data_IF_282417811008
#
_entry.id   IF_282417811008
#
_cell.length_a   1.000
_cell.length_b   1.000
_cell.length_c   1.000
_cell.angle_alpha   90.00
_cell.angle_beta   90.00
_cell.angle_gamma   90.00
#
_symmetry.space_group_name_H-M   'P 1'
#
loop_
_entity.id
_entity.type
_entity.pdbx_description
1 polymer ?
#
# COMPACT_ATOMS: atom_id res chain seq x y z
N UNK A 1 44.51 2.84 4.24
CA UNK A 1 44.07 3.90 3.47
C UNK A 1 45.46 4.16 3.11
N UNK A 2 46.93 4.33 3.41
CA UNK A 2 48.00 4.44 2.82
C UNK A 2 49.01 3.07 1.44
N UNK A 3 48.24 2.15 1.51
CA UNK A 3 48.60 0.91 0.97
C UNK A 3 47.28 1.47 -0.09
N UNK A 4 46.22 1.22 -0.02
CA UNK A 4 45.07 1.66 -0.86
C UNK A 4 45.04 3.10 -1.57
N UNK A 5 45.54 3.95 -1.15
CA UNK A 5 46.29 4.84 -1.97
C UNK A 5 47.19 4.44 -2.92
N UNK A 6 48.37 3.78 -2.33
CA UNK A 6 49.09 3.45 -3.30
C UNK A 6 48.68 2.23 -4.41
N UNK A 7 47.91 1.54 -4.39
CA UNK A 7 46.57 0.66 -5.01
C UNK A 7 46.08 1.63 -6.20
N UNK A 8 45.90 2.77 -5.80
CA UNK A 8 44.86 3.69 -6.80
C UNK A 8 46.05 4.62 -7.66
N UNK A 9 47.00 4.54 -7.63
CA UNK A 9 48.26 5.54 -8.32
C UNK A 9 48.26 4.39 -9.58
N UNK A 10 48.47 5.14 -10.78
CA UNK A 10 49.17 4.34 -11.97
C UNK A 10 50.13 4.01 -11.78
N UNK A 11 50.78 3.15 -12.67
CA UNK A 11 52.32 2.61 -12.62
C UNK A 11 53.83 3.90 -12.76
N UNK A 12 52.93 4.85 -13.33
CA UNK A 12 54.06 5.83 -13.79
C UNK A 12 54.32 6.41 -12.53
N UNK A 13 52.97 6.77 -11.56
CA UNK A 13 52.96 7.39 -10.56
C UNK A 13 53.44 6.68 -9.63
N UNK A 14 53.89 5.45 -9.37
CA UNK A 14 54.11 4.61 -8.53
C UNK A 14 55.56 4.74 -8.47
N UNK A 15 56.30 4.46 -9.91
CA UNK A 15 57.27 4.57 -10.35
C UNK A 15 58.39 6.05 -9.88
N UNK A 16 57.09 6.95 -9.72
CA UNK A 16 57.94 8.69 -9.70
C UNK A 16 57.80 8.31 -7.92
N UNK A 17 56.73 7.56 -6.87
CA UNK A 17 56.87 7.85 -6.02
C UNK A 17 58.09 7.16 -4.99
N UNK A 18 58.28 6.05 -5.94
CA UNK A 18 59.48 5.27 -5.50
C UNK A 18 60.97 5.36 -5.58
N UNK A 19 61.43 6.29 -6.80
CA UNK A 19 62.12 6.96 -7.29
C UNK A 19 62.39 8.69 -6.17
N UNK A 20 61.74 9.17 -6.16
CA UNK A 20 61.57 10.07 -4.97
C UNK A 20 61.43 9.79 -3.31
N UNK A 21 61.18 8.73 -3.32
CA UNK A 21 61.28 7.93 -1.82
C UNK A 21 62.90 7.28 -1.46
N UNK A 22 63.21 6.49 -2.81
CA UNK A 22 64.81 6.62 -3.04
C UNK A 22 65.69 7.91 -2.80
N UNK A 23 64.94 8.76 -3.55
CA UNK A 23 66.13 10.31 -3.43
C UNK A 23 66.16 10.70 -2.11
N UNK A 24 64.76 11.02 -1.16
CA UNK A 24 64.30 11.18 0.02
C UNK A 24 65.33 10.60 1.29
N UNK A 25 65.03 8.98 1.01
CA UNK A 25 65.19 8.67 2.23
C UNK A 25 66.79 7.50 1.84
N UNK A 26 67.54 7.80 0.67
CA UNK A 26 68.91 7.38 0.27
C UNK A 26 69.56 6.02 1.05
N UNK A 27 69.14 4.98 1.83
CA UNK A 27 69.69 4.08 2.05
C UNK A 27 69.13 2.82 1.87
N UNK A 28 69.18 1.93 1.32
CA UNK A 28 68.57 0.17 0.82
C UNK A 28 68.58 -0.58 1.97
N UNK A 29 69.24 0.06 3.63
CA UNK A 29 68.94 -0.46 4.64
C UNK A 29 67.31 -0.12 5.38
N UNK A 30 67.29 1.27 4.93
CA UNK A 30 66.17 2.04 5.72
C UNK A 30 64.59 1.40 5.22
N UNK A 31 64.76 1.05 3.67
CA UNK A 31 63.59 0.82 2.36
C UNK A 31 64.02 -0.85 3.22
N UNK A 32 64.17 -1.44 3.40
CA UNK A 32 64.25 -3.00 3.93
C UNK A 32 63.67 -2.89 5.36
N UNK A 33 63.92 -2.22 6.31
CA UNK A 33 63.57 -2.02 7.50
C UNK A 33 61.98 -1.55 7.40
N UNK A 34 61.72 -0.25 6.46
CA UNK A 34 60.28 -0.42 5.63
C UNK A 34 59.42 -1.32 5.64
N UNK A 35 59.89 -1.97 4.77
CA UNK A 35 59.10 -3.43 4.15
C UNK A 35 58.93 -4.24 5.24
N UNK A 36 59.88 -3.97 6.24
CA UNK A 36 59.67 -5.31 7.17
C UNK A 36 58.51 -4.99 8.05
N UNK A 37 58.29 -3.81 8.32
CA UNK A 37 56.96 -2.71 9.28
C UNK A 37 55.93 -3.08 8.49
N UNK A 38 55.74 -3.16 7.26
CA UNK A 38 54.63 -3.03 6.44
C UNK A 38 54.31 -4.43 6.50
N UNK A 39 55.00 -5.58 6.54
CA UNK A 39 55.01 -6.89 6.61
C UNK A 39 54.17 -7.16 7.99
N UNK A 40 54.91 -6.91 8.71
CA UNK A 40 54.27 -6.61 10.51
C UNK A 40 53.06 -6.33 10.55
N UNK A 41 52.66 -4.92 10.21
CA UNK A 41 51.25 -4.86 10.37
C UNK A 41 50.69 -5.28 9.09
N UNK A 42 50.69 -6.18 7.95
CA UNK A 42 49.78 -6.59 7.40
C UNK A 42 49.50 -7.90 8.27
N UNK A 43 50.40 -8.31 8.99
CA UNK A 43 50.42 -9.88 9.63
C UNK A 43 49.56 -9.53 10.69
N UNK A 44 49.73 -8.14 11.36
CA UNK A 44 49.21 -7.92 12.59
C UNK A 44 47.33 -7.60 12.04
N UNK A 45 47.27 -7.26 11.46
CA UNK A 45 45.83 -7.29 10.97
C UNK A 45 45.32 -7.60 9.33
N UNK A 46 44.95 -9.01 9.84
CA UNK A 46 44.75 -10.37 8.45
C UNK A 46 43.31 -9.81 7.96
N UNK A 47 42.56 -8.80 8.55
CA UNK A 47 41.12 -8.65 8.29
C UNK A 47 40.67 -7.42 7.43
N UNK A 48 41.80 -6.38 7.49
CA UNK A 48 41.87 -5.32 6.75
C UNK A 48 42.24 -5.40 5.69
N UNK A 49 41.44 -4.81 4.46
CA UNK A 49 41.85 -4.59 2.80
C UNK A 49 42.27 -4.00 2.64
N UNK A 50 43.70 -4.91 2.79
CA UNK A 50 44.64 -4.63 2.00
C UNK A 50 45.30 -4.28 0.23
N UNK A 51 44.27 -5.04 -0.13
CA UNK A 51 44.66 -5.14 -1.75
C UNK A 51 43.52 -3.98 -2.40
N UNK A 52 42.51 -3.33 -1.84
CA UNK A 52 41.84 -2.61 -2.78
C UNK A 52 42.26 -1.37 -2.85
N UNK A 53 41.66 -0.95 -4.29
CA UNK A 53 41.88 0.31 -5.37
C UNK A 53 40.65 1.13 -5.44
N UNK A 54 40.62 2.54 -5.79
CA UNK A 54 39.73 3.46 -5.97
C UNK A 54 39.83 4.43 -7.08
N UNK A 55 39.11 4.25 -8.05
CA UNK A 55 39.13 5.15 -9.04
C UNK A 55 39.09 6.57 -8.77
N UNK A 56 39.88 7.44 -9.05
CA UNK A 56 39.82 8.97 -9.04
C UNK A 56 39.69 9.47 -10.61
N UNK A 57 38.60 9.90 -10.70
CA UNK A 57 38.32 11.28 -11.66
C UNK A 57 38.00 12.88 -11.35
N UNK A 58 38.69 13.71 -12.17
CA UNK A 58 38.05 15.18 -11.69
C UNK A 58 39.45 15.87 -12.27
N UNK A 59 39.29 17.33 -11.78
CA UNK A 59 39.89 18.31 -12.50
C UNK A 59 40.65 18.91 -11.61
N UNK A 60 40.55 18.60 -10.02
CA UNK A 60 41.22 19.23 -8.84
C UNK A 60 42.15 18.34 -8.36
N UNK A 61 43.42 18.93 -8.64
CA UNK A 61 44.40 17.62 -8.32
C UNK A 61 44.98 17.81 -6.79
N UNK A 62 44.46 16.60 -6.28
CA UNK A 62 45.45 16.21 -4.32
C UNK A 62 46.39 16.38 -4.34
N UNK A 63 46.87 16.98 -2.97
CA UNK A 63 48.26 16.25 -3.01
C UNK A 63 48.36 14.97 -2.19
N UNK A 64 48.89 14.16 -1.81
CA UNK A 64 49.12 12.87 -1.81
C UNK A 64 48.73 12.83 0.16
N UNK A 65 49.32 14.05 0.97
CA UNK A 65 48.36 13.63 2.10
C UNK A 65 46.76 13.95 1.53
N UNK A 66 46.69 15.11 1.17
CA UNK A 66 44.62 15.21 0.99
C UNK A 66 44.36 13.78 0.02
N UNK A 67 44.89 13.38 -0.67
CA UNK A 67 43.99 12.00 -1.55
C UNK A 67 43.91 11.02 0.04
N UNK A 68 45.24 11.28 0.71
CA UNK A 68 45.40 9.79 1.78
C UNK A 68 43.75 10.15 2.57
N UNK A 69 43.83 11.67 3.00
CA UNK A 69 42.50 12.01 3.44
C UNK A 69 41.29 11.51 3.10
N UNK A 70 41.29 12.19 2.02
CA UNK A 70 40.15 11.61 1.36
C UNK A 70 39.99 10.12 1.09
N UNK A 71 40.42 9.34 1.07
CA UNK A 71 40.10 8.29 1.13
C UNK A 71 39.64 7.50 2.26
N UNK A 72 40.14 8.23 3.60
CA UNK A 72 39.44 7.94 4.75
C UNK A 72 38.10 8.51 5.21
N UNK A 73 38.15 9.50 4.91
CA UNK A 73 36.73 10.16 4.78
C UNK A 73 35.39 9.27 3.77
N UNK A 74 35.98 8.98 2.70
CA UNK A 74 34.79 8.01 1.55
C UNK A 74 34.52 6.65 2.55
N UNK A 75 36.25 6.07 3.47
CA UNK A 75 36.03 4.72 3.67
C UNK A 75 34.72 4.63 5.01
N UNK A 76 34.72 5.88 5.81
CA UNK A 76 33.90 6.32 6.91
C UNK A 76 32.51 6.68 5.80
N UNK A 77 32.41 7.53 5.27
CA UNK A 77 31.13 7.55 4.78
C UNK A 77 30.56 6.27 4.35
N UNK A 78 31.37 5.38 3.42
CA UNK A 78 30.81 4.21 3.28
C UNK A 78 30.44 2.79 4.60
N UNK A 79 31.26 3.20 5.66
CA UNK A 79 30.97 2.44 6.95
C UNK A 79 29.86 3.24 7.63
N UNK A 80 29.36 4.36 7.40
CA UNK A 80 28.12 5.19 7.73
C UNK A 80 26.68 4.49 7.05
N UNK A 81 27.44 4.49 5.30
CA UNK A 81 26.43 4.41 4.62
C UNK A 81 25.81 2.83 4.88
N UNK A 82 26.49 2.40 5.28
CA UNK A 82 26.27 0.60 5.30
C UNK A 82 25.35 0.45 7.09
N UNK A 83 25.98 1.24 7.95
CA UNK A 83 25.09 1.53 9.69
C UNK A 83 23.77 2.01 9.21
N UNK A 84 23.48 2.87 8.09
CA UNK A 84 22.24 3.48 8.17
C UNK A 84 21.54 3.40 7.02
N UNK A 85 22.13 2.12 6.03
CA UNK A 85 21.13 0.84 5.64
C UNK A 85 20.31 -0.22 6.23
N UNK A 86 20.95 -0.39 7.58
CA UNK A 86 20.42 -1.43 8.29
C UNK A 86 20.38 -2.72 7.58
N UNK A 87 21.24 -2.74 6.65
CA UNK A 87 20.86 -3.67 5.81
C UNK A 87 20.99 -5.33 6.75
N UNK A 88 21.49 -5.28 7.96
CA UNK A 88 21.99 -7.05 8.42
C UNK A 88 20.76 -7.19 9.66
N UNK A 89 20.32 -8.42 9.91
CA UNK A 89 19.45 -8.83 10.61
C UNK A 89 19.90 -8.61 12.29
N UNK A 90 19.33 -7.80 12.45
CA UNK A 90 20.03 -7.25 13.99
C UNK A 90 20.06 -5.57 14.54
N UNK A 91 20.58 -4.79 13.32
CA UNK A 91 20.60 -3.38 12.70
C UNK A 91 19.65 -2.87 13.48
N UNK A 92 19.97 -1.76 14.62
CA UNK A 92 19.23 -0.85 15.34
C UNK A 92 19.97 0.46 14.79
N UNK A 93 19.25 1.57 15.09
CA UNK A 93 19.60 2.62 14.88
C UNK A 93 20.52 3.35 15.94
N UNK A 94 20.57 2.24 16.91
CA UNK A 94 21.24 2.43 18.04
C UNK A 94 22.86 1.87 17.72
N UNK A 95 23.17 1.58 16.80
CA UNK A 95 24.72 1.06 15.89
C UNK A 95 25.24 1.76 15.31
N UNK A 96 24.61 3.12 15.06
CA UNK A 96 25.47 4.40 13.82
C UNK A 96 26.14 5.19 14.65
N UNK A 97 27.27 5.46 14.39
CA UNK A 97 28.50 6.24 15.04
C UNK A 97 27.95 7.53 14.90
N UNK A 98 27.28 8.31 16.12
CA UNK A 98 26.72 9.38 15.93
C UNK A 98 28.30 10.63 15.70
N UNK A 99 29.61 10.03 16.01
CA UNK A 99 30.52 11.01 16.42
C UNK A 99 31.22 10.78 14.68
N UNK A 100 30.89 10.09 14.16
CA UNK A 100 31.45 10.16 12.59
C UNK A 100 30.23 10.13 12.29
N UNK A 101 29.30 10.17 11.90
CA UNK A 101 27.96 11.14 11.15
C UNK A 101 28.40 12.64 11.49
N UNK A 102 28.76 13.01 12.63
CA UNK A 102 28.83 14.43 13.38
C UNK A 102 30.02 14.93 12.54
N UNK A 103 31.36 14.33 12.37
CA UNK A 103 32.35 14.56 11.78
C UNK A 103 32.01 14.82 10.09
N UNK A 104 31.50 14.40 9.43
CA UNK A 104 31.51 13.74 7.83
C UNK A 104 29.91 14.51 7.45
N UNK A 105 29.02 14.73 8.54
CA UNK A 105 27.53 15.53 7.63
C UNK A 105 27.54 16.54 8.16
N UNK A 106 28.11 16.81 9.80
CA UNK A 106 27.88 17.71 10.46
C UNK A 106 26.34 17.53 11.88
N UNK A 107 27.01 18.55 12.59
CA UNK A 107 26.38 18.10 14.24
C UNK A 107 24.71 17.48 13.80
N UNK A 108 23.96 18.70 12.97
CA UNK A 108 22.90 18.42 12.75
C UNK A 108 22.46 17.06 12.42
N UNK A 109 23.12 16.84 11.39
CA UNK A 109 22.54 15.01 11.33
C UNK A 109 22.86 14.32 11.98
N UNK A 110 23.85 14.15 13.35
CA UNK A 110 24.00 13.58 14.55
C UNK A 110 22.93 13.63 15.62
N UNK A 111 22.34 14.94 15.42
CA UNK A 111 20.62 15.24 16.02
C UNK A 111 20.06 14.58 15.52
N UNK A 112 19.58 14.78 13.66
CA UNK A 112 18.83 13.87 13.48
C UNK A 112 18.71 12.43 13.74
N UNK A 113 19.95 11.82 13.41
CA UNK A 113 20.16 10.06 13.51
C UNK A 113 19.73 9.74 15.27
N UNK A 114 20.32 10.78 15.94
CA UNK A 114 19.34 10.39 17.25
C UNK A 114 18.45 10.82 18.21
N UNK A 115 17.51 11.37 17.15
CA UNK A 115 16.46 12.09 17.47
C UNK A 115 15.26 10.93 16.70
N UNK A 116 15.96 9.71 15.65
CA UNK A 116 15.10 8.85 15.05
C UNK A 116 15.77 7.58 15.74
N UNK A 117 16.72 7.45 16.34
CA UNK A 117 16.87 6.21 17.47
C UNK A 117 15.65 5.92 18.55
N UNK A 118 15.71 7.25 18.96
CA UNK A 118 14.52 7.66 20.52
C UNK A 118 13.37 7.49 19.96
N UNK A 119 13.06 7.58 19.06
CA UNK A 119 11.56 7.79 18.23
C UNK A 119 11.40 6.25 17.65
N UNK A 120 12.53 5.51 17.39
CA UNK A 120 12.42 3.85 17.10
C UNK A 120 11.87 3.43 18.50
N UNK A 121 13.11 3.49 19.61
CA UNK A 121 12.47 3.28 20.81
C UNK A 121 11.74 3.41 21.38
N UNK A 122 11.06 4.57 21.50
CA UNK A 122 9.73 4.72 21.89
C UNK A 122 8.58 4.08 21.14
N UNK A 123 8.51 3.97 19.52
CA UNK A 123 7.62 3.37 19.05
C UNK A 123 7.43 1.62 19.06
N UNK A 124 8.70 1.03 19.58
CA UNK A 124 9.05 -0.36 20.20
C UNK A 124 8.47 -0.31 21.66
N UNK A 125 8.68 0.43 22.43
CA UNK A 125 8.52 0.21 23.82
C UNK A 125 7.06 0.60 24.15
N UNK A 126 6.41 1.42 23.01
CA UNK A 126 5.12 1.01 23.63
C UNK A 126 4.11 0.49 22.01
N UNK A 127 4.58 -0.47 21.59
CA UNK A 127 4.17 -1.94 20.93
C UNK A 127 3.61 -1.43 19.51
N UNK A 128 4.63 -0.47 18.84
CA UNK A 128 3.87 -0.18 17.46
C UNK A 128 4.43 -1.21 16.18
N UNK A 129 5.70 -1.31 16.71
CA UNK A 129 6.68 -1.51 15.61
C UNK A 129 7.08 -3.40 16.55
N UNK A 130 6.79 -4.32 14.94
CA UNK A 130 6.82 -5.52 15.12
C UNK A 130 7.98 -5.75 14.22
N UNK A 131 9.17 -6.79 14.59
CA UNK A 131 9.73 -7.54 13.64
C UNK A 131 9.19 -8.66 13.29
N UNK A 132 9.18 -8.48 11.50
CA UNK A 132 8.57 -9.67 10.84
C UNK A 132 10.02 -10.77 10.60
N UNK A 133 9.75 -12.02 10.58
CA UNK A 133 10.33 -12.95 10.44
C UNK A 133 11.23 -13.04 9.38
N UNK A 134 11.78 -12.03 8.67
CA UNK A 134 12.50 -11.81 7.46
C UNK A 134 13.61 -10.25 8.63
N UNK A 135 13.02 -10.30 9.57
CA UNK A 135 14.05 -9.61 10.49
C UNK A 135 13.62 -7.88 10.30
N UNK A 136 12.51 -7.70 8.95
CA UNK A 136 12.39 -6.24 8.84
C UNK A 136 11.54 -5.90 9.72
N UNK A 137 11.79 -4.41 10.05
CA UNK A 137 10.47 -3.80 11.15
C UNK A 137 8.99 -3.55 10.28
N UNK A 138 8.05 -3.79 10.76
CA UNK A 138 6.70 -4.31 9.99
C UNK A 138 5.55 -3.18 11.74
N UNK A 139 4.38 -2.55 11.08
CA UNK A 139 3.70 -2.20 11.98
C UNK A 139 2.55 -2.72 12.38
N UNK A 140 2.61 -2.99 13.80
CA UNK A 140 1.66 -3.86 14.71
C UNK A 140 0.68 -3.85 14.18
N UNK A 141 -0.06 -5.13 14.77
CA UNK A 141 -1.79 -4.66 15.01
C UNK A 141 -2.33 -3.97 15.58
N UNK A 142 -1.80 -2.99 16.62
CA UNK A 142 -1.89 -1.73 17.61
C UNK A 142 -1.92 -0.49 16.57
N UNK A 143 -0.70 -0.64 16.06
CA UNK A 143 -0.20 0.73 15.17
C UNK A 143 -0.95 0.76 13.71
N UNK A 144 -1.38 -0.53 13.52
CA UNK A 144 -2.51 -0.52 11.82
C UNK A 144 -3.85 -0.01 12.54
N UNK A 145 -4.39 -0.35 13.92
CA UNK A 145 -5.93 -0.16 14.52
C UNK A 145 -5.55 1.41 14.63
N UNK A 146 -4.54 1.87 15.27
CA UNK A 146 -4.88 3.49 15.62
C UNK A 146 -4.81 4.32 14.26
N UNK A 147 -3.63 3.65 13.58
CA UNK A 147 -3.38 4.32 12.22
C UNK A 147 -5.15 4.37 11.74
N UNK A 148 -5.55 2.91 11.07
CA UNK A 148 -6.38 3.17 10.39
C UNK A 148 -8.12 4.19 11.01
N UNK A 149 -7.78 4.19 12.58
CA UNK A 149 -8.75 4.88 13.20
C UNK A 149 -8.54 6.36 12.88
N UNK A 150 -7.29 6.94 12.90
CA UNK A 150 -7.09 8.31 12.59
C UNK A 150 -7.30 8.46 11.15
N UNK A 151 -6.92 7.60 10.12
CA UNK A 151 -7.29 7.68 8.78
C UNK A 151 -8.62 7.75 8.44
N UNK A 152 -9.38 7.05 9.08
CA UNK A 152 -11.18 7.01 8.88
C UNK A 152 -11.37 8.14 9.84
N UNK A 153 -11.33 9.09 10.47
CA UNK A 153 -11.35 9.88 11.22
C UNK A 153 -11.30 11.39 10.29
N UNK A 154 -10.16 11.48 9.59
CA UNK A 154 -9.87 12.47 8.83
C UNK A 154 -10.90 12.60 7.52
N UNK A 155 -10.96 11.01 6.62
CA UNK A 155 -11.78 11.23 5.99
C UNK A 155 -13.31 11.11 6.29
N UNK A 156 -13.79 10.90 7.28
CA UNK A 156 -15.27 11.09 8.17
C UNK A 156 -15.29 12.77 8.42
N UNK A 157 -14.62 13.42 8.55
CA UNK A 157 -14.25 15.30 8.80
C UNK A 157 -14.70 16.00 7.44
N UNK A 158 -14.35 15.59 6.18
CA UNK A 158 -14.26 15.55 5.04
C UNK A 158 -15.61 15.39 4.49
N UNK A 159 -16.29 14.18 4.41
CA UNK A 159 -17.77 13.71 4.38
C UNK A 159 -18.44 14.54 5.24
N UNK A 160 -18.28 14.83 6.00
CA UNK A 160 -19.64 15.28 7.20
C UNK A 160 -19.33 17.12 6.92
N UNK A 161 -18.43 17.66 5.78
CA UNK A 161 -18.75 18.79 5.09
C UNK A 161 -19.44 18.85 4.25
N UNK A 162 -19.79 18.26 3.73
CA UNK A 162 -20.43 17.80 2.29
C UNK A 162 -21.74 17.20 2.02
N UNK A 163 -22.67 16.58 3.20
CA UNK A 163 -24.07 16.59 2.79
C UNK A 163 -24.74 16.27 3.75
N UNK A 164 -26.04 17.72 4.01
CA UNK A 164 -27.08 17.41 4.40
C UNK A 164 -27.84 16.57 3.33
N UNK A 165 -28.16 15.35 3.86
CA UNK A 165 -29.49 14.98 3.61
C UNK A 165 -29.78 13.70 4.10
N UNK A 166 -30.64 13.66 5.20
CA UNK A 166 -31.47 13.13 6.37
C UNK A 166 -32.52 11.53 5.34
N UNK A 167 -32.20 10.72 4.86
CA UNK A 167 -32.95 9.95 4.71
C UNK A 167 -33.67 8.65 5.37
N UNK A 168 -34.93 8.46 5.62
CA UNK A 168 -35.78 7.50 5.98
C UNK A 168 -35.56 6.13 5.55
N UNK A 169 -36.48 5.28 6.44
CA UNK A 169 -35.98 3.82 5.82
C UNK A 169 -37.28 3.14 5.65
N UNK A 170 -37.30 2.32 4.69
CA UNK A 170 -37.87 1.10 4.13
C UNK A 170 -37.23 0.03 4.19
N UNK A 171 -37.76 -0.94 4.48
CA UNK A 171 -37.31 -2.34 4.68
C UNK A 171 -38.25 -3.17 3.66
N UNK A 172 -37.38 -4.53 3.09
CA UNK A 172 -37.73 -5.59 1.51
C UNK A 172 -37.87 -6.85 1.86
N UNK A 173 -38.74 -7.59 1.49
CA UNK A 173 -38.91 -8.78 1.67
C UNK A 173 -38.54 -9.97 1.71
N UNK A 174 -37.07 -10.14 1.65
CA UNK A 174 -35.93 -11.08 1.39
C UNK A 174 -34.92 -11.50 2.44
N UNK A 175 -34.72 -10.94 3.76
CA UNK A 175 -33.54 -11.08 4.54
C UNK A 175 -33.97 -12.10 5.57
N UNK A 176 -32.98 -12.50 6.29
CA UNK A 176 -33.08 -12.49 7.62
C UNK A 176 -34.05 -11.67 8.68
N UNK A 177 -34.70 -12.59 9.36
CA UNK A 177 -35.72 -12.19 10.40
C UNK A 177 -35.11 -11.07 11.46
N UNK A 178 -35.53 -9.71 11.26
CA UNK A 178 -34.46 -8.82 12.69
C UNK A 178 -34.94 -8.82 14.13
N UNK A 179 -36.16 -9.82 14.24
CA UNK A 179 -37.00 -10.05 15.43
C UNK A 179 -37.75 -8.41 15.57
N UNK A 180 -37.69 -7.64 14.64
CA UNK A 180 -38.80 -6.25 14.69
C UNK A 180 -39.95 -6.72 13.49
N UNK A 181 -41.21 -6.37 14.52
CA UNK A 181 -42.55 -6.70 13.42
C UNK A 181 -42.99 -5.43 12.95
N UNK A 182 -43.74 -5.17 12.00
CA UNK A 182 -44.64 -3.76 11.26
C UNK A 182 -46.12 -4.62 10.76
N UNK A 183 -47.50 -3.43 11.14
CA UNK A 183 -48.14 -3.82 10.74
C UNK A 183 -48.29 -4.00 8.81
N UNK A 184 -48.95 -5.06 8.55
CA UNK A 184 -49.25 -5.15 7.37
C UNK A 184 -49.64 -4.08 6.83
N UNK A 185 -49.32 -3.93 5.34
CA UNK A 185 -50.09 -3.15 4.27
C UNK A 185 -50.07 -4.06 2.95
N UNK A 186 -50.84 -3.30 2.38
CA UNK A 186 -51.28 -3.78 0.97
C UNK A 186 -49.87 -3.68 0.14
N UNK A 187 -49.98 -4.44 -0.37
CA UNK A 187 -48.17 -5.14 -1.20
C UNK A 187 -47.45 -5.24 -0.44
N UNK A 188 -47.36 -5.69 0.94
CA UNK A 188 -46.61 -6.56 1.51
C UNK A 188 -46.20 -7.99 1.25
N UNK A 189 -44.81 -8.69 0.85
CA UNK A 189 -44.89 -9.51 0.64
C UNK A 189 -43.83 -10.60 1.64
N UNK A 190 -43.22 -9.95 2.43
CA UNK A 190 -42.64 -10.47 4.36
C UNK A 190 -43.30 -11.38 4.42
N UNK A 191 -43.17 -12.23 5.07
CA UNK A 191 -43.79 -13.24 6.20
C UNK A 191 -44.55 -12.92 7.29
N UNK A 192 -45.59 -13.33 7.67
CA UNK A 192 -46.11 -12.90 8.95
C UNK A 192 -45.82 -13.73 9.92
N UNK A 193 -45.21 -12.79 11.05
CA UNK A 193 -45.00 -12.65 12.16
C UNK A 193 -46.43 -13.44 13.13
N UNK A 194 -46.26 -15.05 13.21
CA UNK A 194 -47.70 -15.45 13.47
C UNK A 194 -48.00 -15.16 14.93
N UNK A 195 -46.84 -14.72 15.87
CA UNK A 195 -46.82 -15.01 17.36
C UNK A 195 -47.85 -13.74 17.72
N UNK A 196 -47.18 -12.54 16.74
CA UNK A 196 -47.54 -11.05 17.05
C UNK A 196 -48.85 -11.35 16.52
N UNK A 197 -48.97 -11.64 15.54
CA UNK A 197 -50.72 -11.77 14.58
C UNK A 197 -51.80 -12.16 15.31
N UNK A 198 -51.53 -13.77 16.15
CA UNK A 198 -52.36 -13.82 17.21
C UNK A 198 -52.14 -13.30 18.67
N UNK A 199 -51.14 -12.88 19.37
CA UNK A 199 -51.21 -11.76 20.32
C UNK A 199 -52.28 -10.74 19.91
N UNK A 200 -52.11 -10.17 18.70
CA UNK A 200 -53.27 -8.51 18.41
C UNK A 200 -54.24 -9.12 18.52
N UNK A 201 -54.58 -10.39 17.75
CA UNK A 201 -55.96 -11.40 17.69
C UNK A 201 -56.68 -11.16 18.90
N UNK A 202 -55.88 -12.21 19.82
CA UNK A 202 -56.29 -12.08 21.11
C UNK A 202 -56.37 -10.82 21.95
N UNK A 203 -55.83 -10.01 22.06
CA UNK A 203 -55.81 -8.54 22.71
C UNK A 203 -57.39 -7.40 22.64
N UNK A 204 -57.57 -7.77 21.07
CA UNK A 204 -58.37 -6.86 20.43
C UNK A 204 -59.77 -7.88 20.59
N UNK A 205 -60.03 -8.75 21.12
CA UNK A 205 -60.81 -9.73 21.21
C UNK A 205 -61.49 -9.78 22.65
N UNK A 206 -60.28 -9.81 23.62
CA UNK A 206 -60.33 -8.68 24.73
C UNK A 206 -61.28 -7.64 25.31
N UNK A 207 -61.34 -6.81 24.16
CA UNK A 207 -61.26 -5.47 24.24
C UNK A 207 -63.14 -5.60 23.61
N UNK A 208 -63.79 -6.48 22.74
CA UNK A 208 -64.88 -6.57 22.76
C UNK A 208 -65.93 -7.38 23.07
N UNK A 209 -65.39 -8.28 24.30
CA UNK A 209 -66.58 -8.83 24.83
C UNK A 209 -67.42 -10.49 24.52
N UNK A 210 -66.25 -10.75 23.86
CA UNK A 210 -66.64 -12.55 23.65
C UNK A 210 -65.86 -13.34 23.57
N UNK A 211 -65.52 -13.94 24.76
CA UNK A 211 -65.16 -14.59 25.37
C UNK A 211 -64.68 -16.44 24.43
N UNK A 212 -66.25 -16.62 24.22
CA UNK A 212 -66.21 -18.12 23.33
C UNK A 212 -66.57 -18.29 21.98
N UNK A 213 -66.56 -17.46 21.05
CA UNK A 213 -66.48 -17.44 19.58
C UNK A 213 -64.96 -18.04 19.07
N UNK A 214 -65.12 -18.09 17.85
CA UNK A 214 -63.60 -18.92 17.47
C UNK A 214 -62.73 -17.45 17.27
N UNK A 215 -61.64 -17.99 17.39
CA UNK A 215 -60.41 -16.48 17.11
C UNK A 215 -60.53 -16.13 15.21
N UNK A 216 -61.13 -15.41 15.38
CA UNK A 216 -60.93 -14.46 14.17
C UNK A 216 -59.96 -13.55 13.51
N UNK A 217 -58.99 -13.75 12.67
CA UNK A 217 -57.91 -12.76 12.80
C UNK A 217 -58.52 -11.59 11.69
N UNK A 218 -58.08 -10.84 11.68
CA UNK A 218 -58.56 -9.41 10.78
C UNK A 218 -57.08 -8.60 10.37
N UNK A 219 -57.48 -8.25 9.11
CA UNK A 219 -56.57 -7.67 8.38
C UNK A 219 -55.29 -6.50 9.32
N UNK A 220 -55.85 -5.80 10.60
CA UNK A 220 -55.30 -5.37 11.06
C UNK A 220 -54.60 -6.29 12.70
N UNK A 221 -55.03 -6.89 12.69
CA UNK A 221 -54.09 -8.08 13.70
C UNK A 221 -52.67 -8.45 13.02
N UNK A 222 -52.72 -8.37 11.54
CA UNK A 222 -51.42 -8.96 10.99
C UNK A 222 -50.29 -7.91 10.98
N UNK A 223 -48.96 -8.69 11.60
CA UNK A 223 -47.64 -8.41 11.78
C UNK A 223 -47.09 -9.05 10.90
N UNK A 224 -46.23 -8.42 9.94
CA UNK A 224 -45.15 -8.95 8.69
C UNK A 224 -43.51 -8.70 9.93
N UNK A 225 -43.01 -9.59 9.73
CA UNK A 225 -41.33 -10.22 10.36
C UNK A 225 -40.75 -9.00 9.29
N UNK A 226 -40.08 -7.75 10.17
CA UNK A 226 -38.99 -6.93 9.40
C UNK A 226 -37.86 -8.32 8.84
N UNK A 227 -37.59 -8.09 7.94
CA UNK A 227 -36.20 -8.69 7.41
C UNK A 227 -34.68 -8.10 6.72
N UNK A 228 -33.99 -7.75 7.13
CA UNK A 228 -33.01 -7.59 6.85
C UNK A 228 -32.42 -8.52 5.75
N UNK A 229 -31.89 -7.73 4.83
CA UNK A 229 -30.89 -8.40 3.95
C UNK A 229 -29.94 -7.43 4.29
N UNK A 230 -29.43 -8.33 5.06
CA UNK A 230 -27.63 -7.97 5.18
C UNK A 230 -27.07 -8.51 3.94
N UNK A 231 -26.77 -8.42 2.97
CA UNK A 231 -26.10 -8.35 1.46
C UNK A 231 -24.96 -8.31 1.97
N UNK A 232 -23.89 -9.22 2.31
CA UNK A 232 -22.14 -8.99 2.37
C UNK A 232 -22.23 -8.81 0.66
N UNK A 233 -20.74 -7.57 1.27
CA UNK A 233 -20.40 -7.26 -0.20
C UNK A 233 -18.66 -8.03 -0.29
N UNK A 234 -18.67 -8.36 -1.53
CA UNK A 234 -17.07 -8.40 -2.00
C UNK A 234 -16.79 -7.12 -2.62
N UNK A 235 -15.59 -6.39 -1.96
CA UNK A 235 -15.03 -5.51 -2.24
C UNK A 235 -13.42 -5.96 -2.75
N UNK A 236 -13.19 -5.44 -3.86
CA UNK A 236 -11.70 -4.99 -4.23
C UNK A 236 -11.38 -4.11 -4.56
N UNK A 237 -10.36 -3.20 -3.61
CA UNK A 237 -9.58 -2.15 -4.16
C UNK A 237 -8.24 -2.41 -4.68
N UNK A 238 -8.58 -1.81 -6.37
CA UNK A 238 -7.41 -1.76 -6.70
C UNK A 238 -6.77 -1.02 -6.73
N UNK A 239 -5.74 -0.69 -6.45
CA UNK A 239 -4.67 0.39 -6.04
C UNK A 239 -3.41 1.07 -7.39
N UNK A 240 -3.23 1.98 -8.02
CA UNK A 240 -1.87 1.81 -8.78
C UNK A 240 -1.20 2.36 -7.94
N UNK A 241 -0.04 1.46 -8.49
CA UNK A 241 1.71 1.63 -7.69
C UNK A 241 2.51 2.00 -8.77
N UNK A 242 2.35 2.51 -10.08
CA UNK A 242 3.24 2.60 -10.50
C UNK A 242 4.05 4.03 -10.24
N UNK A 243 5.37 4.64 -11.24
CA UNK A 243 6.14 5.41 -10.96
C UNK A 243 5.18 6.74 -10.95
N UNK A 244 4.23 6.88 -11.66
CA UNK A 244 3.74 8.64 -11.85
C UNK A 244 2.92 9.01 -10.39
N UNK A 245 2.34 8.10 -9.71
CA UNK A 245 1.48 8.03 -8.44
C UNK A 245 2.99 8.85 -7.25
N UNK A 246 4.16 8.08 -6.93
CA UNK A 246 5.16 8.98 -6.39
C UNK A 246 4.94 9.99 -6.96
N UNK A 247 5.69 10.21 -8.15
CA UNK A 247 6.47 11.22 -8.46
C UNK A 247 5.43 12.37 -8.59
N UNK A 248 3.94 12.33 -8.61
CA UNK A 248 2.99 13.51 -8.35
C UNK A 248 2.05 12.90 -6.76
N UNK A 249 3.17 12.85 -6.13
CA UNK A 249 2.99 13.15 -4.67
C UNK A 249 1.22 12.18 -4.30
N UNK A 250 0.92 11.29 -5.02
CA UNK A 250 -0.17 10.52 -4.56
C UNK A 250 -0.49 9.07 -3.91
N UNK A 251 0.53 9.05 -4.04
CA UNK A 251 1.05 8.08 -3.36
C UNK A 251 0.44 7.67 -2.02
N UNK A 252 0.78 8.49 -0.84
CA UNK A 252 0.84 8.83 0.85
C UNK A 252 -1.04 9.05 0.58
N UNK A 253 -1.26 9.83 -0.32
CA UNK A 253 -2.74 10.01 0.26
C UNK A 253 -4.09 8.88 -0.14
N UNK A 254 -3.59 8.02 -1.02
CA UNK A 254 -4.15 6.73 -1.54
C UNK A 254 -3.81 6.08 -0.48
N UNK A 255 -2.58 5.59 0.23
CA UNK A 255 -2.16 4.68 1.69
C UNK A 255 -3.01 5.03 2.65
N UNK A 256 -3.84 6.05 3.01
CA UNK A 256 -4.54 6.14 3.93
C UNK A 256 -6.01 6.38 3.83
N UNK A 257 -6.03 6.44 2.50
CA UNK A 257 -7.43 6.09 1.81
C UNK A 257 -8.10 3.94 1.70
N UNK A 258 -7.11 3.30 1.38
CA UNK A 258 -6.60 2.23 1.74
C UNK A 258 -6.88 1.49 3.01
N UNK A 259 -6.24 2.38 4.39
CA UNK A 259 -6.21 2.12 5.22
C UNK A 259 -7.27 2.18 5.97
N UNK A 260 -8.21 3.39 5.64
CA UNK A 260 -9.27 3.90 6.09
C UNK A 260 -10.29 3.32 5.93
N UNK A 261 -10.21 2.60 4.34
CA UNK A 261 -11.43 1.92 3.71
C UNK A 261 -11.31 0.13 4.78
N UNK A 262 -10.03 -0.13 4.41
CA UNK A 262 -10.11 -1.74 5.67
C UNK A 262 -10.06 -1.42 7.15
N UNK A 263 -9.86 -0.43 7.83
CA UNK A 263 -10.59 0.14 9.15
C UNK A 263 -11.89 -0.35 9.15
N UNK A 264 -12.65 0.76 8.52
CA UNK A 264 -14.18 0.63 8.24
C UNK A 264 -15.10 -0.71 7.97
N UNK A 265 -14.02 -1.44 7.20
CA UNK A 265 -14.93 -2.80 6.61
C UNK A 265 -14.48 -3.43 7.71
N UNK A 266 -13.29 -3.65 8.21
CA UNK A 266 -12.97 -4.75 9.51
C UNK A 266 -13.77 -4.51 10.40
N UNK A 267 -13.97 -3.19 11.12
CA UNK A 267 -14.78 -2.44 12.40
C UNK A 267 -16.41 -2.47 12.13
N UNK A 268 -16.75 -1.87 10.58
CA UNK A 268 -18.51 -1.52 10.95
C UNK A 268 -18.91 -2.60 9.82
N UNK A 269 -18.66 -2.80 9.30
CA UNK A 269 -18.84 -4.05 8.27
C UNK A 269 -17.98 -5.46 8.09
N UNK A 270 -18.25 -5.97 9.24
CA UNK A 270 -17.18 -7.20 9.67
C UNK A 270 -17.49 -8.14 8.61
N UNK A 271 -18.42 -8.36 7.88
CA UNK A 271 -19.16 -9.39 6.90
C UNK A 271 -18.57 -9.39 5.65
N UNK A 272 -18.47 -7.89 5.23
CA UNK A 272 -17.93 -7.89 3.89
C UNK A 272 -16.51 -8.38 3.82
N UNK A 273 -16.44 -8.92 2.58
CA UNK A 273 -15.07 -9.39 1.76
C UNK A 273 -13.93 -8.13 1.56
N UNK A 274 -12.93 -7.67 2.08
CA UNK A 274 -12.18 -6.47 1.09
C UNK A 274 -10.95 -7.38 0.35
N UNK A 275 -10.90 -7.41 -0.72
CA UNK A 275 -9.36 -7.41 -1.20
C UNK A 275 -8.73 -6.25 -1.74
N UNK A 276 -7.69 -6.10 -0.93
CA UNK A 276 -6.55 -4.55 -1.90
C UNK A 276 -5.28 -5.30 -2.70
N UNK A 277 -5.70 -5.02 -4.54
CA UNK A 277 -4.76 -5.23 -4.92
C UNK A 277 -4.09 -4.35 -5.53
N UNK A 278 -2.92 -4.21 -5.26
CA UNK A 278 -1.51 -3.19 -5.84
C UNK A 278 -0.93 -3.71 -6.96
N UNK A 279 -0.47 -2.41 -8.26
CA UNK A 279 -0.91 -2.66 -9.32
C UNK A 279 0.19 -1.60 -9.77
N UNK A 280 1.42 -2.30 -10.29
CA UNK A 280 2.17 -1.68 -11.31
C UNK A 280 2.64 -2.10 -12.65
N UNK A 281 3.63 -2.48 -13.16
CA UNK A 281 3.79 -3.66 -14.25
C UNK A 281 3.59 -4.78 -14.03
N UNK A 282 3.15 -5.40 -12.69
CA UNK A 282 2.90 -6.36 -12.45
C UNK A 282 1.72 -6.06 -10.80
N UNK A 283 0.37 -6.88 -10.98
CA UNK A 283 -0.24 -6.70 -10.29
C UNK A 283 -0.31 -7.76 -9.01
N UNK A 284 -0.44 -8.02 -8.01
CA UNK A 284 -0.61 -8.79 -6.82
C UNK A 284 -1.50 -8.14 -5.61
N UNK A 285 -1.89 -8.99 -4.91
CA UNK A 285 -2.86 -8.99 -3.56
C UNK A 285 -1.66 -8.40 -2.58
N UNK A 286 -2.55 -7.72 -1.65
CA UNK A 286 -1.38 -7.19 -0.56
C UNK A 286 -2.30 -7.09 0.76
N UNK A 287 -1.78 -6.94 1.66
CA UNK A 287 -2.35 -6.48 3.20
C UNK A 287 -2.39 -5.29 3.47
N UNK A 288 -3.53 -4.49 3.91
CA UNK A 288 -3.53 -3.41 4.54
C UNK A 288 -1.75 -2.84 5.39
N UNK A 289 -1.54 -3.90 6.18
CA UNK A 289 0.28 -3.66 6.50
C UNK A 289 0.97 -3.51 5.53
N UNK A 290 0.91 -4.52 4.74
CA UNK A 290 2.22 -4.64 3.19
C UNK A 290 2.04 -3.51 2.44
N UNK A 291 0.65 -2.61 2.23
CA UNK A 291 1.10 -1.86 1.00
C UNK A 291 1.02 -0.22 2.41
N UNK A 292 1.03 -0.40 3.95
CA UNK A 292 1.45 0.86 4.29
C UNK A 292 3.23 0.46 4.33
N UNK A 293 3.67 -0.41 4.55
CA UNK A 293 5.26 -0.72 4.24
C UNK A 293 6.08 -0.61 3.29
N UNK A 294 4.16 -0.92 2.16
CA UNK A 294 5.89 -0.47 0.82
C UNK A 294 6.18 0.68 0.43
N UNK A 295 7.29 0.66 -0.11
CA UNK A 295 8.59 1.35 -0.52
C UNK A 295 7.78 1.76 -2.22
N UNK A 296 7.80 3.23 -2.48
CA UNK A 296 7.65 3.39 -4.35
C UNK A 296 8.39 2.78 -4.86
N UNK A 297 8.04 1.93 -5.49
CA UNK A 297 8.45 1.18 -6.67
C UNK A 297 8.77 1.98 -8.06
N UNK A 298 9.82 2.02 -7.88
CA UNK A 298 10.62 2.42 -9.72
C UNK A 298 10.23 1.98 -10.77
N UNK A 299 9.74 1.36 -10.91
CA UNK A 299 8.98 0.28 -11.80
C UNK A 299 7.91 0.82 -13.01
N UNK A 300 8.14 1.08 -14.38
CA UNK A 300 7.18 1.45 -15.10
C UNK A 300 6.49 0.27 -15.35
N UNK A 301 4.71 1.11 -15.44
CA UNK A 301 4.01 0.20 -16.19
C UNK A 301 2.57 0.12 -15.40
N UNK A 302 1.44 0.27 -15.57
CA UNK A 302 -0.07 0.36 -15.51
C UNK A 302 -0.77 -0.86 -15.73
N UNK A 303 -0.38 -2.23 -15.17
CA UNK A 303 -1.48 -3.16 -15.80
C UNK A 303 -2.80 -3.52 -14.88
N UNK A 304 -3.56 -2.87 -15.53
CA UNK A 304 -4.60 -2.79 -14.74
C UNK A 304 -5.81 -4.12 -14.93
N UNK A 305 -5.48 -4.35 -16.46
CA UNK A 305 -5.65 -5.81 -16.80
C UNK A 305 -5.15 -6.82 -16.18
N UNK A 306 -4.30 -7.19 -15.67
CA UNK A 306 -3.77 -7.91 -14.62
C UNK A 306 -4.02 -7.37 -13.08
N UNK A 307 -4.76 -6.67 -12.41
CA UNK A 307 -5.65 -6.34 -11.26
C UNK A 307 -7.16 -6.87 -11.57
N UNK A 308 -7.78 -6.36 -12.67
CA UNK A 308 -9.07 -6.53 -12.99
C UNK A 308 -8.98 -8.48 -13.48
N UNK A 309 -8.10 -9.13 -13.07
CA UNK A 309 -8.07 -10.67 -13.44
C UNK A 309 -7.68 -10.77 -11.78
N UNK A 310 -7.20 -10.36 -11.06
CA UNK A 310 -7.38 -10.86 -9.45
C UNK A 310 -8.81 -10.23 -8.94
N UNK A 311 -9.36 -8.97 -9.28
CA UNK A 311 -10.55 -8.89 -8.76
C UNK A 311 -11.36 -9.37 -9.32
N UNK A 312 -11.44 -10.22 -10.30
CA UNK A 312 -12.68 -11.04 -10.92
C UNK A 312 -12.50 -12.78 -10.02
N UNK A 313 -11.36 -12.68 -9.48
CA UNK A 313 -10.79 -14.00 -8.64
C UNK A 313 -11.55 -13.47 -7.53
N UNK A 314 -11.40 -12.78 -7.06
CA UNK A 314 -11.54 -12.10 -6.13
C UNK A 314 -13.07 -12.71 -5.37
N UNK A 315 -13.83 -12.07 -6.51
CA UNK A 315 -15.58 -11.59 -6.73
C UNK A 315 -15.81 -13.26 -6.88
N UNK A 316 -15.79 -13.97 -7.57
CA UNK A 316 -15.75 -15.52 -8.04
C UNK A 316 -16.05 -16.07 -6.48
N UNK A 317 -15.26 -15.85 -5.79
CA UNK A 317 -15.24 -16.51 -4.66
C UNK A 317 -15.97 -15.96 -3.18
N UNK A 318 -16.76 -15.18 -3.81
CA UNK A 318 -17.75 -14.79 -3.37
C UNK A 318 -18.96 -14.81 -3.76
N UNK A 319 -19.46 -15.31 -3.92
CA UNK A 319 -21.02 -15.55 -4.83
C UNK A 319 -21.90 -15.11 -5.25
N UNK A 320 -22.46 -14.92 -3.38
CA UNK A 320 -23.11 -14.63 -2.48
C UNK A 320 -23.34 -13.47 -1.66
N UNK A 321 -21.99 -12.42 -2.20
CA UNK A 321 -21.70 -11.31 -1.68
C UNK A 321 -22.40 -9.93 -3.42
N UNK A 322 -22.52 -8.75 -2.75
CA UNK A 322 -22.41 -7.76 -3.78
C UNK A 322 -20.90 -7.67 -3.90
N UNK A 323 -20.47 -7.80 -5.65
CA UNK A 323 -19.32 -7.63 -5.84
C UNK A 323 -19.46 -5.61 -5.71
N UNK A 324 -18.54 -5.36 -5.84
CA UNK A 324 -18.13 -4.09 -5.49
C UNK A 324 -16.48 -3.80 -6.00
N UNK A 325 -16.06 -2.83 -7.15
CA UNK A 325 -14.95 -2.79 -7.64
C UNK A 325 -14.69 -1.12 -7.93
N UNK A 326 -13.77 -1.03 -6.60
CA UNK A 326 -12.96 0.37 -6.93
C UNK A 326 -11.70 0.62 -7.27
N UNK A 327 -11.74 1.36 -8.61
CA UNK A 327 -10.28 1.46 -8.94
C UNK A 327 -9.55 3.01 -8.99
N UNK A 328 -8.65 3.14 -8.20
CA UNK A 328 -7.57 3.98 -8.05
C UNK A 328 -6.72 4.21 -8.82
N UNK A 329 -6.05 4.94 -9.44
CA UNK A 329 -5.36 5.65 -10.82
C UNK A 329 -5.03 6.76 -11.36
N UNK A 330 -4.14 7.23 -11.70
CA UNK A 330 -3.67 8.15 -12.33
C UNK A 330 -2.93 7.95 -13.75
N UNK A 331 -2.99 7.01 -14.34
CA UNK A 331 -2.30 6.50 -15.55
C UNK A 331 -3.02 5.76 -16.45
N UNK A 332 -2.85 5.70 -17.74
CA UNK A 332 -3.47 5.07 -18.76
C UNK A 332 -2.95 3.69 -18.83
N UNK A 333 -4.04 2.62 -19.36
CA UNK A 333 -2.92 0.92 -19.00
C UNK A 333 -1.78 0.36 -20.09
N UNK A 334 -0.86 0.69 -19.56
CA UNK A 334 0.47 0.92 -20.65
C UNK A 334 1.02 -0.75 -20.32
N UNK A 335 0.29 -1.64 -19.79
CA UNK A 335 1.25 -3.05 -19.21
C UNK A 335 -0.30 -4.01 -19.19
N UNK A 336 0.36 -5.56 -20.09
CA UNK A 336 -0.61 -6.57 -19.77
C UNK A 336 0.37 -7.87 -19.75
N UNK A 337 -1.08 -8.90 -19.03
CA UNK A 337 -0.28 -10.13 -19.56
C UNK A 337 -0.07 -10.59 -20.29
N UNK A 338 0.48 -11.38 -21.18
CA UNK A 338 0.24 -12.16 -22.28
C UNK A 338 0.92 -13.90 -21.64
N UNK A 339 -0.13 -14.85 -22.18
CA UNK A 339 -0.03 -16.36 -22.32
C UNK A 339 1.28 -16.65 -23.24
N UNK A 340 2.50 -16.90 -22.99
CA UNK A 340 3.22 -17.13 -24.00
C UNK A 340 3.42 -19.00 -24.36
N UNK A 341 1.75 -19.39 -24.17
CA UNK A 341 1.24 -20.99 -24.37
C UNK A 341 1.48 -21.33 -26.10
N UNK A 342 2.55 -21.03 -26.58
CA UNK A 342 2.52 -22.61 -27.40
C UNK A 342 4.16 -23.20 -27.01
N UNK A 343 4.90 -22.92 -26.33
CA UNK A 343 6.18 -23.77 -25.70
C UNK A 343 6.32 -23.85 -24.21
N UNK A 344 5.12 -23.53 -23.29
CA UNK A 344 5.37 -23.85 -21.87
C UNK A 344 6.62 -22.93 -20.84
N UNK A 345 6.01 -21.63 -21.36
CA UNK A 345 6.62 -20.26 -20.46
C UNK A 345 5.56 -19.78 -19.98
N UNK A 346 5.71 -19.53 -18.99
CA UNK A 346 4.63 -18.98 -17.87
C UNK A 346 4.52 -17.43 -18.74
N UNK A 347 3.27 -17.24 -17.85
CA UNK A 347 2.54 -15.95 -18.27
C UNK A 347 3.99 -14.59 -17.83
N UNK A 348 3.88 -13.85 -19.18
CA UNK A 348 4.97 -12.97 -19.33
C UNK A 348 4.58 -11.24 -19.27
N UNK A 349 5.03 -10.51 -18.67
CA UNK A 349 4.09 -9.05 -19.26
C UNK A 349 4.69 -8.08 -20.03
N UNK A 350 3.86 -8.12 -21.08
CA UNK A 350 3.96 -6.71 -21.96
C UNK A 350 3.57 -5.41 -21.46
N UNK A 351 4.71 -4.55 -21.90
CA UNK A 351 4.69 -3.42 -21.43
C UNK A 351 4.63 -2.23 -22.79
N UNK A 352 4.29 -1.12 -23.10
CA UNK A 352 4.28 -0.08 -24.08
C UNK A 352 3.93 1.25 -23.39
N UNK A 353 4.79 2.43 -24.07
CA UNK A 353 3.94 3.30 -23.55
C UNK A 353 4.43 4.60 -25.31
N UNK A 354 3.42 5.30 -25.62
CA UNK A 354 1.88 4.88 -25.34
C UNK A 354 1.11 3.85 -25.23
N UNK A 355 -0.13 3.81 -24.84
CA UNK A 355 -0.26 2.57 -24.33
C UNK A 355 -0.83 1.76 -25.83
N UNK A 356 -0.59 0.81 -26.02
CA UNK A 356 -0.85 -0.41 -27.03
C UNK A 356 -2.37 -0.79 -27.47
N UNK A 357 -2.45 -0.89 -28.35
CA UNK A 357 -4.12 -1.01 -28.62
C UNK A 357 -4.18 -2.26 -28.43
N UNK A 358 -3.73 -3.55 -28.28
CA UNK A 358 -4.07 -4.72 -27.40
C UNK A 358 -4.10 -4.70 -26.32
N UNK A 359 -2.85 -3.86 -24.94
CA UNK A 359 -3.16 -3.99 -23.68
C UNK A 359 -4.58 -2.71 -23.38
N UNK A 360 -5.06 -2.22 -24.36
CA UNK A 360 -5.95 -1.76 -24.27
C UNK A 360 -7.62 -2.52 -24.38
N UNK A 361 -7.21 -3.80 -25.46
CA UNK A 361 -8.20 -4.80 -25.49
C UNK A 361 -8.42 -5.54 -24.32
N UNK A 362 -6.91 -6.11 -23.73
CA UNK A 362 -7.47 -7.05 -22.76
C UNK A 362 -7.83 -5.95 -21.73
N UNK A 363 -7.60 -4.84 -21.60
CA UNK A 363 -7.97 -4.01 -20.21
C UNK A 363 -9.79 -4.15 -20.20
N UNK A 364 -9.99 -3.65 -21.59
CA UNK A 364 -11.87 -3.52 -21.84
C UNK A 364 -12.24 -4.79 -21.83
N UNK A 365 -11.63 -5.99 -21.93
CA UNK A 365 -12.31 -7.34 -21.58
C UNK A 365 -12.22 -7.20 -20.30
N UNK A 366 -11.06 -6.88 -19.35
CA UNK A 366 -11.08 -7.37 -17.99
C UNK A 366 -12.28 -6.46 -17.40
N UNK A 367 -12.64 -5.40 -17.62
CA UNK A 367 -13.66 -4.32 -17.38
C UNK A 367 -15.00 -5.50 -17.38
N UNK A 368 -15.23 -5.62 -18.94
CA UNK A 368 -16.54 -6.37 -19.39
C UNK A 368 -16.78 -7.81 -18.49
N UNK A 369 -15.37 -8.43 -18.29
CA UNK A 369 -15.31 -9.80 -17.09
C UNK A 369 -16.04 -9.61 -15.64
N UNK A 370 -15.82 -8.39 -15.39
CA UNK A 370 -16.11 -7.66 -13.89
C UNK A 370 -17.38 -7.66 -13.75
N UNK A 371 -18.16 -6.64 -15.07
CA UNK A 371 -19.31 -6.55 -15.13
C UNK A 371 -20.51 -7.53 -15.11
N UNK A 372 -20.01 -8.63 -15.84
CA UNK A 372 -20.73 -10.00 -15.94
C UNK A 372 -20.93 -10.47 -14.59
N UNK A 373 -19.90 -9.92 -13.71
CA UNK A 373 -20.38 -10.73 -12.15
C UNK A 373 -21.27 -10.02 -11.39
N UNK A 374 -21.48 -8.35 -11.84
CA UNK A 374 -22.79 -7.88 -11.50
C UNK A 374 -22.21 -6.58 -10.74
N UNK A 375 -20.55 -6.65 -11.29
CA UNK A 375 -19.81 -5.98 -10.58
C UNK A 375 -20.03 -4.43 -10.52
N UNK A 376 -20.48 -3.48 -9.28
CA UNK A 376 -20.32 -2.24 -9.68
C UNK A 376 -19.13 -1.61 -8.82
N UNK A 377 -18.54 -0.80 -10.30
CA UNK A 377 -17.51 -0.48 -10.75
C UNK A 377 -17.37 1.23 -10.57
N UNK A 378 -16.69 1.39 -9.86
CA UNK A 378 -16.05 3.10 -9.46
C UNK A 378 -14.06 3.22 -9.72
N UNK A 379 -14.36 4.30 -10.54
CA UNK A 379 -12.95 4.56 -11.10
C UNK A 379 -12.89 5.95 -10.62
N UNK A 380 -11.57 5.84 -9.71
CA UNK A 380 -11.43 7.54 -9.32
C UNK A 380 -9.66 7.91 -9.98
N UNK A 381 -10.14 8.48 -10.94
CA UNK A 381 -9.36 9.04 -12.19
C UNK A 381 -8.39 9.96 -11.10
N UNK A 382 -7.13 10.20 -10.91
CA UNK A 382 -6.41 11.03 -10.27
C UNK A 382 -5.52 11.88 -11.62
N UNK A 383 -5.67 13.00 -11.46
CA UNK A 383 -4.83 14.01 -12.30
C UNK A 383 -6.25 14.36 -13.47
N UNK A 384 -5.15 14.81 -14.13
CA UNK A 384 -5.71 16.10 -15.62
C UNK A 384 -5.25 15.44 -17.24
N UNK A 385 -4.76 13.74 -17.05
CA UNK A 385 -4.86 13.41 -18.06
C UNK A 385 -6.17 13.45 -18.87
N UNK A 386 -5.75 13.81 -20.20
CA UNK A 386 -7.22 13.70 -21.28
C UNK A 386 -7.21 12.46 -22.24
N UNK A 387 -6.04 11.84 -22.08
CA UNK A 387 -6.06 10.34 -23.19
C UNK A 387 -6.99 9.61 -22.00
N UNK A 388 -6.45 9.38 -20.78
CA UNK A 388 -7.10 8.45 -19.92
C UNK A 388 -8.16 8.92 -19.73
N UNK A 389 -8.80 10.57 -19.73
CA UNK A 389 -10.13 10.70 -18.92
C UNK A 389 -11.30 10.28 -20.08
N UNK A 390 -10.83 10.17 -21.81
CA UNK A 390 -11.63 9.85 -22.40
C UNK A 390 -11.61 8.27 -22.57
N UNK A 391 -10.80 7.74 -21.96
CA UNK A 391 -10.99 6.28 -21.73
C UNK A 391 -11.61 5.56 -20.73
N UNK A 392 -11.68 5.86 -19.65
CA UNK A 392 -12.36 5.93 -18.25
C UNK A 392 -13.64 6.42 -18.23
N UNK A 393 -13.77 7.35 -19.42
CA UNK A 393 -15.30 7.56 -19.50
C UNK A 393 -16.16 6.80 -20.51
N UNK A 394 -15.34 6.50 -21.34
CA UNK A 394 -15.87 5.30 -22.22
C UNK A 394 -15.81 3.89 -21.65
N UNK A 395 -15.28 3.27 -20.56
CA UNK A 395 -15.14 1.85 -19.84
C UNK A 395 -16.46 2.27 -19.07
N UNK A 396 -16.43 3.41 -18.22
CA UNK A 396 -17.39 3.77 -17.47
C UNK A 396 -18.48 3.95 -17.99
N UNK A 397 -18.71 4.11 -19.37
CA UNK A 397 -20.45 3.63 -19.93
C UNK A 397 -20.72 2.55 -20.36
N UNK A 398 -19.54 1.72 -20.71
CA UNK A 398 -19.81 0.28 -21.43
C UNK A 398 -20.00 -0.76 -19.95
N UNK A 399 -19.67 -0.59 -18.87
CA UNK A 399 -19.67 -1.04 -17.79
C UNK A 399 -20.97 -0.70 -16.78
N UNK A 400 -21.23 0.40 -16.92
CA UNK A 400 -22.85 0.94 -16.36
C UNK A 400 -21.70 1.45 -14.64
N UNK A 401 -20.51 2.01 -15.13
CA UNK A 401 -19.97 2.27 -13.45
C UNK A 401 -19.60 3.53 -13.66
N UNK A 402 -19.13 4.52 -12.49
CA UNK A 402 -18.71 5.86 -12.08
C UNK A 402 -17.56 6.44 -12.16
N UNK A 403 -17.43 7.21 -13.02
CA UNK A 403 -15.99 8.00 -12.64
C UNK A 403 -15.95 9.05 -11.82
N UNK A 404 -15.01 8.96 -10.80
CA UNK A 404 -15.02 9.83 -9.70
C UNK A 404 -13.44 10.69 -10.00
N UNK A 405 -13.65 12.20 -9.86
CA UNK A 405 -12.28 12.55 -9.98
C UNK A 405 -12.35 13.77 -9.16
N UNK A 406 -11.64 12.80 -7.74
CA UNK A 406 -11.18 13.74 -6.73
C UNK A 406 -9.63 14.81 -6.66
N UNK A 407 -9.83 15.82 -5.48
CA UNK A 407 -8.93 16.63 -5.38
C UNK A 407 -7.51 15.22 -4.18
N UNK A 408 -6.59 15.14 -3.96
CA UNK A 408 -5.58 14.65 -3.70
C UNK A 408 -5.92 14.27 -2.40
N UNK A 409 -6.51 15.55 -1.54
CA UNK A 409 -7.26 15.74 -0.08
C UNK A 409 -8.46 15.21 -0.20
N UNK A 410 -9.14 14.79 -1.21
CA UNK A 410 -10.63 14.66 -1.17
C UNK A 410 -10.60 12.83 -1.44
N UNK A 411 -9.57 12.23 -1.81
CA UNK A 411 -9.70 10.71 -2.37
C UNK A 411 -10.45 10.03 -1.31
N UNK A 412 -9.57 9.92 -0.26
CA UNK A 412 -10.27 8.77 1.06
C UNK A 412 -11.70 9.46 1.47
N UNK A 413 -12.30 10.55 0.97
CA UNK A 413 -13.96 10.74 1.51
C UNK A 413 -14.98 10.08 -0.18
N UNK A 414 -13.78 9.78 -0.72
CA UNK A 414 -14.67 9.93 -2.40
C UNK A 414 -14.60 8.47 -2.22
N UNK A 415 -13.66 7.58 -1.83
CA UNK A 415 -13.32 6.47 -1.53
C UNK A 415 -14.77 5.50 -0.99
N UNK A 416 -14.27 6.22 0.59
CA UNK A 416 -15.06 5.86 1.44
C UNK A 416 -16.64 6.19 0.88
N UNK A 417 -17.06 7.52 0.93
CA UNK A 417 -18.35 7.92 -0.04
C UNK A 417 -18.77 6.70 -0.55
N UNK A 418 -18.10 6.09 -1.50
CA UNK A 418 -18.56 5.72 -2.79
C UNK A 418 -19.07 4.23 -1.42
N UNK A 419 -17.86 3.50 -1.39
CA UNK A 419 -18.18 2.17 -0.33
C UNK A 419 -19.89 2.40 0.28
N UNK A 420 -19.75 3.61 0.89
CA UNK A 420 -21.10 3.72 2.06
C UNK A 420 -22.09 4.01 0.99
N UNK A 421 -22.25 4.45 -0.04
CA UNK A 421 -23.36 4.47 -1.28
C UNK A 421 -23.32 3.11 -2.23
N UNK A 422 -22.63 2.45 -2.42
CA UNK A 422 -22.86 0.91 -2.71
C UNK A 422 -23.34 0.16 -2.15
N UNK A 423 -23.93 0.45 -0.34
CA UNK A 423 -24.05 0.01 0.74
C UNK A 423 -25.57 0.57 1.12
N UNK A 424 -26.07 1.89 0.51
CA UNK A 424 -27.33 2.67 0.56
C UNK A 424 -27.80 2.11 -1.00
N UNK A 425 -27.62 1.98 -2.16
CA UNK A 425 -28.29 2.47 -3.61
C UNK A 425 -29.56 0.81 -3.23
N UNK A 426 -29.51 0.20 -2.44
CA UNK A 426 -30.19 -0.96 -2.52
C UNK A 426 -31.26 -1.20 -1.55
N UNK A 427 -31.89 0.07 -0.96
CA UNK A 427 -33.03 0.61 -0.30
C UNK A 427 -34.18 0.64 -1.28
#
# INVERSE_FOLDING_TARGET
AAQRFRNSLTPDQRAELDALAQQAFGSPQLMNALNRLDAHLQAARPGEDWDGSSEFAGDNPLGMGEGAQALSDIAELEQLAEQLSQSYAGASMDDVDLDALARQLGDEAAVNARTLADLERALMNQGFLDRGSDGQWRLSPKAMRQLGQAALRDVAQQLSGRHGERATRRAGAAGELTGATRPWAFGDTEPWNVTRTLTNTVLRRAGTGDPDGPLRIAVEDVEVSETETRTQAAVALLVDTSFSMVMENRWLPMKRTALALHHLVSTRFRSDALQIIAFGRYARTVTAAELTGLEGVYEQGTNLHHALALAARHLRRHPNAQPVVLVVTDGEPTAHLEDYNANGGGSSVFFDYPPHPRTIAHTVRGFDDVARLGAQVTIFRLGNDAGLARFIDQIARRVEGRVVVPDLDGLGAAVVGDYLRSRRHRR
#
